data_IF_270741673681
#
_entry.id   IF_270741673681
#
_cell.length_a   1.000
_cell.length_b   1.000
_cell.length_c   1.000
_cell.angle_alpha   90.00
_cell.angle_beta   90.00
_cell.angle_gamma   90.00
#
_symmetry.space_group_name_H-M   'P 1'
#
loop_
_entity.id
_entity.type
_entity.pdbx_description
1 polymer ?
#
# COMPACT_ATOMS: atom_id res chain seq x y z
N UNK A 1 20.71 -10.10 -0.69
CA UNK A 1 19.58 -9.38 -0.22
C UNK A 1 18.94 -8.46 -1.53
N UNK A 2 17.69 -8.74 -1.35
CA UNK A 2 17.53 -7.27 -2.63
C UNK A 2 17.40 -6.08 -1.63
N UNK A 3 18.71 -5.24 -2.77
CA UNK A 3 18.70 -4.01 -2.24
C UNK A 3 18.41 -3.13 -3.15
N UNK A 4 17.44 -1.53 -2.51
CA UNK A 4 17.23 -0.65 -3.51
C UNK A 4 18.34 0.23 -3.59
N UNK A 5 18.51 0.66 -4.93
CA UNK A 5 19.32 1.85 -4.97
C UNK A 5 19.15 3.04 -4.57
N UNK A 6 20.08 3.73 -3.72
CA UNK A 6 19.60 5.35 -3.34
C UNK A 6 18.31 6.00 -4.11
N UNK A 7 19.01 6.21 -5.49
CA UNK A 7 18.13 6.72 -6.97
C UNK A 7 16.68 6.55 -6.31
N UNK A 8 16.83 5.09 -6.82
CA UNK A 8 15.48 4.60 -6.63
C UNK A 8 14.46 4.95 -5.24
N UNK A 9 15.17 4.77 -4.32
CA UNK A 9 14.65 5.52 -3.01
C UNK A 9 14.48 7.10 -3.39
N UNK A 10 15.07 7.80 -3.65
CA UNK A 10 15.13 9.13 -3.52
C UNK A 10 13.89 9.79 -4.68
N UNK A 11 13.68 8.98 -5.62
CA UNK A 11 13.03 8.97 -6.72
C UNK A 11 11.60 8.41 -5.99
N UNK A 12 11.24 7.60 -5.04
CA UNK A 12 9.94 7.30 -4.74
C UNK A 12 9.46 8.66 -3.79
N UNK A 13 10.87 8.89 -2.49
CA UNK A 13 10.78 9.68 -2.09
C UNK A 13 9.84 10.98 -2.06
N UNK A 14 10.45 11.75 -3.71
CA UNK A 14 10.01 12.57 -4.44
C UNK A 14 8.54 12.61 -4.92
N UNK A 15 8.26 11.43 -5.10
CA UNK A 15 6.59 11.01 -6.22
C UNK A 15 6.08 11.27 -4.85
N UNK A 16 6.20 10.43 -3.73
CA UNK A 16 5.64 10.66 -2.66
C UNK A 16 4.94 11.93 -2.22
N UNK A 17 5.74 12.69 -1.89
CA UNK A 17 5.81 13.81 -1.41
C UNK A 17 5.25 14.85 -2.65
N UNK A 18 5.55 14.87 -3.61
CA UNK A 18 4.45 15.58 -5.06
C UNK A 18 2.88 15.42 -4.62
N UNK A 19 2.78 13.85 -4.47
CA UNK A 19 1.21 13.83 -4.15
C UNK A 19 0.79 14.39 -2.59
N UNK A 20 1.54 14.14 -1.78
CA UNK A 20 0.69 14.50 -0.87
C UNK A 20 1.14 16.01 -0.44
N UNK A 21 1.64 17.10 -1.50
CA UNK A 21 1.68 18.56 -1.71
C UNK A 21 0.63 18.72 -2.58
N UNK A 22 0.02 17.97 -3.65
CA UNK A 22 -1.33 18.13 -4.26
C UNK A 22 -2.04 18.11 -3.70
N UNK A 23 -2.25 16.89 -2.56
CA UNK A 23 -3.39 16.49 -1.91
C UNK A 23 -3.40 17.83 -0.38
N UNK A 24 -2.63 18.34 -0.02
CA UNK A 24 -2.87 19.28 1.19
C UNK A 24 -3.46 20.42 0.65
N UNK A 25 -3.11 20.96 -1.05
CA UNK A 25 -3.88 21.92 -1.43
C UNK A 25 -5.57 21.97 -1.30
N UNK A 26 -5.35 20.58 -2.39
CA UNK A 26 -6.46 19.80 -2.58
C UNK A 26 -8.07 19.89 -1.19
N UNK A 27 -7.59 19.04 -0.24
CA UNK A 27 -8.47 19.34 1.05
C UNK A 27 -8.27 20.29 1.88
N UNK A 28 -7.62 21.40 1.47
CA UNK A 28 -7.94 23.06 1.62
C UNK A 28 -9.04 23.48 1.56
N UNK A 29 -9.06 23.33 -0.02
CA UNK A 29 -10.12 23.73 -0.98
C UNK A 29 -12.01 22.84 -0.65
N UNK A 30 -11.84 22.02 -0.29
CA UNK A 30 -12.91 20.82 0.08
C UNK A 30 -12.55 19.22 0.68
N UNK A 31 -12.64 19.01 2.14
CA UNK A 31 -12.29 18.20 2.61
C UNK A 31 -13.66 17.30 2.08
N UNK A 32 -13.17 16.20 1.69
CA UNK A 32 -14.42 15.38 1.52
C UNK A 32 -13.90 13.77 2.12
N UNK A 33 -14.76 13.23 2.88
CA UNK A 33 -14.16 11.25 3.00
C UNK A 33 -14.16 10.50 1.95
N UNK A 34 -14.86 10.51 0.41
CA UNK A 34 -14.58 9.73 -0.49
C UNK A 34 -13.39 10.01 -1.04
N UNK A 35 -13.15 11.89 -1.12
CA UNK A 35 -11.50 11.89 -1.57
C UNK A 35 -10.51 11.41 -0.83
N UNK A 36 -10.31 11.63 0.87
CA UNK A 36 -9.34 10.86 1.97
C UNK A 36 -9.24 8.96 1.43
N UNK A 37 -10.39 8.79 0.98
CA UNK A 37 -10.04 7.25 1.34
C UNK A 37 -9.83 6.99 0.05
N UNK A 38 -10.03 7.66 -1.19
CA UNK A 38 -8.98 7.12 -2.44
C UNK A 38 -8.00 7.66 -1.98
N UNK A 39 -7.62 8.45 -2.01
CA UNK A 39 -6.24 9.29 -1.59
C UNK A 39 -5.15 8.43 -1.24
N UNK A 40 -6.06 7.71 0.18
CA UNK A 40 -5.18 6.74 0.68
C UNK A 40 -4.83 5.73 0.09
N UNK A 41 -6.29 5.01 -0.48
CA UNK A 41 -5.99 3.88 -1.20
C UNK A 41 -5.01 3.37 -2.19
N UNK A 42 -5.11 4.95 -3.14
CA UNK A 42 -4.33 5.17 -4.27
C UNK A 42 -2.32 5.01 -3.75
N UNK A 43 -2.30 5.83 -2.84
CA UNK A 43 -0.98 6.19 -1.66
C UNK A 43 -0.46 4.45 -1.43
N UNK A 44 -1.30 3.71 -1.01
CA UNK A 44 -0.95 2.32 -0.53
C UNK A 44 -0.80 1.21 -1.57
N UNK A 45 -1.09 1.50 -2.75
CA UNK A 45 -1.43 0.54 -4.27
C UNK A 45 -0.04 1.34 -4.70
N UNK A 46 0.94 2.66 -4.54
CA UNK A 46 2.01 2.97 -5.14
C UNK A 46 2.65 2.35 -3.79
N UNK A 47 3.03 2.33 -2.60
CA UNK A 47 3.99 1.54 -1.76
C UNK A 47 4.37 0.38 -2.49
N UNK A 48 2.97 -0.68 -2.89
CA UNK A 48 3.44 -1.69 -3.41
C UNK A 48 3.83 -2.11 -4.30
N UNK A 49 3.52 -1.02 -5.73
CA UNK A 49 4.48 -0.79 -6.94
C UNK A 49 5.88 -0.44 -6.60
N UNK A 50 6.41 0.72 -5.64
CA UNK A 50 7.42 0.71 -5.20
C UNK A 50 8.69 0.25 -4.68
N UNK A 51 7.83 -1.01 -3.68
CA UNK A 51 8.59 -1.77 -3.14
C UNK A 51 8.00 -3.07 -2.94
N UNK A 52 7.08 -3.55 -2.31
CA UNK A 52 6.76 -4.80 -1.38
C UNK A 52 6.43 -5.37 -2.53
N UNK A 53 6.16 -5.80 -3.64
CA UNK A 53 5.87 -6.67 -5.02
C UNK A 53 6.69 -7.32 -5.04
N UNK A 54 8.48 -6.84 -5.04
CA UNK A 54 9.52 -7.26 -5.16
C UNK A 54 9.93 -8.31 -4.20
N UNK A 55 9.29 -7.73 -2.77
CA UNK A 55 9.92 -8.21 -1.17
C UNK A 55 9.05 -9.79 -0.87
N UNK A 56 8.33 -10.30 -2.12
CA UNK A 56 7.18 -11.46 -1.42
C UNK A 56 8.07 -12.80 -0.67
N UNK A 57 9.35 -12.78 -1.19
CA UNK A 57 10.20 -13.76 -0.61
C UNK A 57 10.42 -13.65 0.72
N UNK A 58 10.09 -12.48 1.17
CA UNK A 58 10.42 -11.82 2.44
C UNK A 58 9.54 -11.34 3.62
N UNK A 59 8.27 -11.13 2.80
CA UNK A 59 7.17 -10.39 3.18
C UNK A 59 6.42 -11.34 4.55
N UNK A 60 6.80 -12.24 4.08
CA UNK A 60 5.93 -13.78 5.24
C UNK A 60 4.79 -13.11 5.13
N UNK A 61 3.98 -13.88 6.17
CA UNK A 61 2.57 -13.82 6.84
C UNK A 61 1.79 -13.48 8.14
N UNK A 62 3.11 -13.08 9.14
CA UNK A 62 2.98 -12.68 10.24
C UNK A 62 2.13 -11.10 10.61
N UNK A 63 2.13 -10.95 9.60
CA UNK A 63 1.61 -9.39 9.84
C UNK A 63 2.23 -8.75 9.65
N UNK A 64 3.72 -8.57 9.70
CA UNK A 64 4.61 -7.43 9.87
C UNK A 64 4.59 -5.90 8.91
N UNK A 65 4.71 -5.07 8.60
CA UNK A 65 4.49 -4.08 8.11
C UNK A 65 4.27 -4.56 6.31
N UNK A 66 5.39 -5.51 5.81
CA UNK A 66 4.94 -5.77 3.97
C UNK A 66 4.06 -6.76 4.28
N UNK A 67 3.62 -7.63 4.84
CA UNK A 67 2.82 -8.23 4.85
C UNK A 67 1.30 -7.65 4.87
N UNK A 68 0.89 -6.41 6.00
CA UNK A 68 -0.21 -5.59 5.61
C UNK A 68 -0.33 -4.72 4.70
N UNK A 69 0.70 -4.19 4.22
CA UNK A 69 0.72 -3.55 3.09
C UNK A 69 0.02 -4.33 1.77
N UNK A 70 0.30 -6.04 1.46
CA UNK A 70 0.01 -6.76 0.60
C UNK A 70 -1.56 -7.10 0.47
N UNK A 71 -1.92 -7.21 2.25
CA UNK A 71 -3.64 -7.21 2.71
C UNK A 71 -4.17 -6.42 2.42
N UNK A 72 -3.50 -4.77 2.61
CA UNK A 72 -4.17 -3.84 2.04
C UNK A 72 -4.44 -3.33 0.61
N UNK A 73 -3.98 -3.82 0.08
CA UNK A 73 -3.54 -3.86 -1.38
C UNK A 73 -4.62 -4.82 -2.06
N UNK A 74 -4.77 -5.96 -1.82
CA UNK A 74 -5.33 -7.30 -2.01
C UNK A 74 -6.67 -6.65 -1.69
N UNK A 75 -7.22 -6.08 -0.84
CA UNK A 75 -8.34 -5.71 -0.19
C UNK A 75 -9.18 -4.66 -0.88
N UNK A 76 -8.26 -4.12 -1.43
CA UNK A 76 -8.64 -2.90 -2.17
C UNK A 76 -8.64 -3.17 -3.55
N UNK A 77 -7.84 -3.98 -4.03
CA UNK A 77 -8.22 -4.27 -5.68
C UNK A 77 -9.25 -5.88 -5.81
N UNK A 78 -9.06 -6.44 -4.82
CA UNK A 78 -9.75 -7.91 -4.99
C UNK A 78 -10.72 -8.42 -4.05
N UNK A 79 -10.96 -6.94 -2.79
CA UNK A 79 -12.32 -7.46 -2.46
C UNK A 79 -13.42 -6.32 -2.29
N UNK A 80 -13.08 -4.80 -3.34
CA UNK A 80 -14.14 -3.55 -3.31
C UNK A 80 -13.77 -3.22 -2.58
N UNK A 81 -12.38 -3.12 -1.56
CA UNK A 81 -12.29 -2.14 -0.84
C UNK A 81 -12.75 -2.95 1.02
N UNK A 82 -12.95 -4.46 0.94
CA UNK A 82 -13.39 -4.08 2.09
C UNK A 82 -12.34 -5.14 2.76
N UNK A 83 -11.80 -5.24 4.15
CA UNK A 83 -10.22 -5.32 4.58
C UNK A 83 -10.46 -6.69 4.67
N UNK A 84 -9.83 -8.04 4.14
CA UNK A 84 -9.70 -9.04 4.10
C UNK A 84 -8.45 -9.89 4.73
N UNK A 85 -8.79 -9.43 6.62
CA UNK A 85 -7.26 -10.39 7.06
C UNK A 85 -7.40 -11.85 7.14
N UNK A 86 -8.32 -12.38 6.95
CA UNK A 86 -8.21 -13.76 7.31
C UNK A 86 -8.04 -14.72 6.45
N UNK A 87 -7.71 -15.40 6.47
CA UNK A 87 -6.62 -16.43 5.15
C UNK A 87 -8.85 -17.46 5.27
N UNK A 88 -8.89 -16.88 3.68
CA UNK A 88 -10.25 -17.61 2.95
C UNK A 88 -9.39 -18.61 1.64
N UNK A 89 -10.42 -19.63 1.45
CA UNK A 89 -9.75 -21.01 0.20
C UNK A 89 -9.82 -19.79 -0.79
N UNK A 90 -8.85 -20.09 -1.40
CA UNK A 90 -8.06 -18.79 -2.86
C UNK A 90 -8.11 -17.71 -2.52
N UNK A 91 -7.72 -17.37 -1.09
CA UNK A 91 -7.42 -15.80 -0.88
C UNK A 91 -5.77 -15.73 -1.37
N UNK A 92 -5.12 -14.55 -2.11
CA UNK A 92 -3.65 -14.06 -1.74
C UNK A 92 -3.63 -13.68 -1.02
N UNK A 93 -2.17 -13.97 0.12
CA UNK A 93 -1.51 -13.33 1.01
C UNK A 93 -2.39 -12.64 1.96
N UNK A 94 -3.27 -13.47 2.59
CA UNK A 94 -3.68 -12.91 3.97
C UNK A 94 -2.53 -12.89 4.95
N UNK A 95 -2.79 -12.10 6.34
CA UNK A 95 -2.44 -12.01 7.08
C UNK A 95 -2.60 -13.91 7.67
N UNK A 96 -2.01 -14.47 8.24
CA UNK A 96 -1.77 -15.80 9.29
C UNK A 96 -1.13 -15.90 10.21
N UNK A 97 -1.55 -16.18 11.38
CA UNK A 97 -0.48 -16.75 12.38
C UNK A 97 0.76 -17.64 11.77
N UNK A 98 2.03 -16.69 11.97
CA UNK A 98 3.36 -17.41 11.86
C UNK A 98 3.55 -18.84 12.31
#
# INVERSE_FOLDING_TARGET
MKTYSQEHIDASQARVDANLRADRKQVAKAPSKEFEARFLNDLVLLLDYMFVHRLTGIEGKDGNPLNQVRVLCNSILLNKGKLQVDKLPGWPNSAGSG
#
